data_IF_840290504949
#
_entry.id   IF_840290504949
#
_cell.length_a   1.000
_cell.length_b   1.000
_cell.length_c   1.000
_cell.angle_alpha   90.00
_cell.angle_beta   90.00
_cell.angle_gamma   90.00
#
_symmetry.space_group_name_H-M   'P 1'
#
loop_
_entity.id
_entity.type
_entity.pdbx_description
1 polymer ?
#
# COMPACT_ATOMS: atom_id res chain seq x y z
N UNK A 1 -1.91 -15.34 14.82
CA UNK A 1 -1.13 -14.23 13.77
C UNK A 1 -1.57 -12.97 14.78
N UNK A 2 -1.55 -12.00 15.20
CA UNK A 2 -2.26 -11.10 15.90
C UNK A 2 -2.64 -9.99 15.00
N UNK A 3 -3.73 -9.52 14.97
CA UNK A 3 -4.56 -8.59 13.82
C UNK A 3 -3.79 -7.03 13.96
N UNK A 4 -3.49 -6.51 12.60
CA UNK A 4 -3.33 -5.63 12.22
C UNK A 4 -3.83 -4.22 13.22
N UNK A 5 -3.20 -3.90 13.42
CA UNK A 5 -3.63 -2.60 14.67
C UNK A 5 -4.45 -1.13 13.45
N UNK A 6 -3.70 -1.35 12.68
CA UNK A 6 -3.69 -0.01 11.89
C UNK A 6 -4.87 -0.12 10.04
N UNK A 7 -5.60 -1.37 9.80
CA UNK A 7 -5.37 -1.85 8.88
C UNK A 7 -6.80 -2.47 8.70
N UNK A 8 -7.89 -1.96 9.20
CA UNK A 8 -8.97 -3.32 9.83
C UNK A 8 -9.22 -4.43 9.15
N UNK A 9 -9.22 -4.25 7.56
CA UNK A 9 -9.63 -5.59 6.13
C UNK A 9 -8.28 -6.52 6.62
N UNK A 10 -6.83 -6.10 6.81
CA UNK A 10 -6.27 -6.90 6.18
C UNK A 10 -6.35 -8.75 6.69
N UNK A 11 -6.73 -9.08 7.78
CA UNK A 11 -7.20 -10.35 7.91
C UNK A 11 -8.25 -10.70 8.10
N UNK A 12 -9.43 -10.45 7.29
CA UNK A 12 -10.61 -9.94 7.58
C UNK A 12 -10.72 -10.24 5.89
N UNK A 13 -10.34 -10.93 5.03
CA UNK A 13 -10.56 -11.19 4.08
C UNK A 13 -10.84 -12.18 3.79
N UNK A 14 -11.47 -12.39 2.16
CA UNK A 14 -12.28 -13.58 1.91
C UNK A 14 -11.35 -14.71 1.09
N UNK A 15 -11.33 -15.92 1.26
CA UNK A 15 -9.83 -16.63 0.50
C UNK A 15 -9.52 -16.35 -0.96
N UNK A 16 -10.29 -15.97 -1.63
CA UNK A 16 -10.43 -15.54 -3.01
C UNK A 16 -9.78 -14.46 -3.15
N UNK A 17 -9.28 -13.29 -2.46
CA UNK A 17 -9.07 -12.12 -2.85
C UNK A 17 -7.64 -12.50 -3.78
N UNK A 18 -7.14 -11.57 -4.74
CA UNK A 18 -5.95 -11.98 -5.62
C UNK A 18 -4.80 -11.16 -4.61
N UNK A 19 -4.16 -11.68 -4.26
CA UNK A 19 -2.56 -11.07 -4.17
C UNK A 19 -1.26 -10.93 -4.70
N UNK A 20 -1.02 -9.81 -5.15
CA UNK A 20 0.07 -9.49 -5.88
C UNK A 20 0.98 -10.33 -5.40
N UNK A 21 1.76 -10.91 -4.20
CA UNK A 21 2.57 -11.84 -4.56
C UNK A 21 2.09 -13.07 -3.58
N UNK A 22 1.26 -13.27 -3.45
CA UNK A 22 0.44 -14.67 -3.20
C UNK A 22 0.07 -14.80 -1.80
N UNK A 23 -0.01 -13.82 -1.18
CA UNK A 23 -1.06 -13.97 0.07
C UNK A 23 -0.72 -12.47 0.28
N UNK A 24 -1.60 -12.03 1.74
CA UNK A 24 -1.55 -10.53 2.65
C UNK A 24 0.10 -10.30 3.00
N UNK A 25 -0.15 -9.05 2.72
CA UNK A 25 1.37 -8.62 3.41
C UNK A 25 1.36 -8.57 4.85
N UNK A 26 3.13 -8.39 5.45
CA UNK A 26 2.73 -8.19 6.64
C UNK A 26 3.62 -6.59 7.02
N UNK A 27 3.52 -6.41 8.22
CA UNK A 27 3.52 -4.62 8.52
C UNK A 27 4.03 -4.30 9.58
N UNK A 28 4.66 -5.71 10.40
CA UNK A 28 5.37 -5.52 11.50
C UNK A 28 5.82 -4.79 12.26
N UNK A 29 7.17 -4.67 11.16
CA UNK A 29 8.21 -3.49 11.21
C UNK A 29 7.94 -2.40 10.77
N UNK A 30 6.78 -2.04 9.45
CA UNK A 30 6.28 -0.48 9.80
C UNK A 30 5.47 -0.17 10.81
N UNK A 31 4.87 -1.22 11.54
CA UNK A 31 4.24 -0.52 12.56
C UNK A 31 4.96 -0.37 13.92
N UNK A 32 5.99 -1.47 14.26
CA UNK A 32 7.06 -0.77 15.02
C UNK A 32 7.47 0.50 14.99
N UNK A 33 8.01 0.90 13.71
CA UNK A 33 8.76 1.82 13.14
C UNK A 33 7.79 3.23 13.29
N UNK A 34 6.04 2.90 12.88
CA UNK A 34 5.54 3.55 13.35
C UNK A 34 4.80 4.38 14.60
N UNK A 35 5.13 2.76 15.42
CA UNK A 35 4.80 3.57 16.71
C UNK A 35 5.82 3.91 17.71
N UNK A 36 6.96 4.17 17.09
CA UNK A 36 8.34 4.25 17.97
C UNK A 36 8.34 6.04 17.55
N UNK A 37 8.25 6.53 16.23
CA UNK A 37 7.76 7.76 15.72
C UNK A 37 6.81 8.56 15.62
N UNK A 38 5.61 8.31 16.57
CA UNK A 38 4.42 8.84 16.58
C UNK A 38 4.19 9.81 17.38
N UNK A 39 3.73 11.11 17.35
CA UNK A 39 3.86 11.92 18.43
C UNK A 39 2.38 12.35 19.06
N UNK A 40 1.21 11.43 17.98
CA UNK A 40 0.19 11.70 18.33
C UNK A 40 -0.52 10.10 18.68
N UNK A 41 -1.56 9.77 19.58
CA UNK A 41 -2.19 8.73 19.50
C UNK A 41 -3.93 9.47 19.43
N UNK A 42 -4.52 8.59 18.49
CA UNK A 42 -5.74 8.77 18.33
C UNK A 42 -6.70 8.05 19.17
N UNK A 43 -8.24 8.59 19.68
CA UNK A 43 -8.85 7.89 20.49
C UNK A 43 -9.56 6.69 19.97
N UNK A 44 -9.37 5.11 20.27
CA UNK A 44 -10.70 4.65 19.70
C UNK A 44 -11.78 4.92 18.97
N UNK A 45 -12.30 5.10 18.12
CA UNK A 45 -13.43 5.66 17.37
C UNK A 45 -13.36 6.87 16.69
N UNK A 46 -12.29 7.76 17.01
CA UNK A 46 -12.21 9.21 16.53
C UNK A 46 -12.10 9.13 15.22
N UNK A 47 -12.17 10.53 14.48
CA UNK A 47 -12.32 10.96 13.23
C UNK A 47 -10.56 10.34 12.82
N UNK A 48 -9.74 11.00 13.66
CA UNK A 48 -8.57 10.85 13.22
C UNK A 48 -8.10 9.53 12.94
N UNK A 49 -8.47 8.49 14.39
CA UNK A 49 -8.19 7.31 13.75
C UNK A 49 -8.93 6.35 12.50
N UNK A 50 -10.00 6.52 12.26
CA UNK A 50 -10.73 6.25 11.26
C UNK A 50 -10.09 6.68 9.89
N UNK A 51 -10.03 8.13 9.68
CA UNK A 51 -9.01 8.12 8.60
C UNK A 51 -7.52 7.80 8.17
N UNK A 52 -6.91 7.82 9.37
CA UNK A 52 -6.02 6.90 9.23
C UNK A 52 -6.29 5.82 8.94
N UNK A 53 -6.95 4.23 9.44
CA UNK A 53 -6.79 3.22 9.38
C UNK A 53 -6.99 3.20 7.84
N UNK A 54 -8.49 4.02 7.18
CA UNK A 54 -8.96 4.39 5.92
C UNK A 54 -7.74 4.56 4.92
N UNK A 55 -7.33 5.25 5.14
CA UNK A 55 -5.91 5.94 4.33
C UNK A 55 -4.93 4.67 4.36
N UNK A 56 -4.41 4.05 5.49
CA UNK A 56 -3.12 2.98 5.58
C UNK A 56 -4.03 2.25 4.81
N UNK A 57 -5.46 1.36 4.68
CA UNK A 57 -5.67 0.24 4.01
C UNK A 57 -5.91 0.56 2.68
N UNK A 58 -6.21 1.75 2.43
CA UNK A 58 -6.41 1.92 0.97
C UNK A 58 -5.06 1.71 -0.01
N UNK A 59 -3.89 2.34 0.70
CA UNK A 59 -2.68 2.33 0.42
C UNK A 59 -2.47 0.80 0.39
N UNK A 60 -2.61 0.04 1.39
CA UNK A 60 -2.01 -1.16 1.04
C UNK A 60 -3.12 -2.33 0.11
N UNK A 61 -4.60 -1.88 0.12
CA UNK A 61 -4.95 -2.44 -1.24
C UNK A 61 -4.34 -2.39 -2.74
N UNK A 62 -4.33 -0.93 -2.62
CA UNK A 62 -3.58 -0.22 -4.41
C UNK A 62 -2.47 -0.87 -4.30
N UNK A 63 -1.46 -1.16 -3.64
CA UNK A 63 -0.26 -1.85 -3.32
C UNK A 63 -0.21 -3.22 -3.36
N UNK A 64 -0.76 -3.82 -2.58
CA UNK A 64 -0.66 -5.68 -2.74
C UNK A 64 -2.36 -6.47 -3.49
N UNK A 65 -3.21 -6.04 -3.80
CA UNK A 65 -4.18 -5.90 -4.08
C UNK A 65 -3.89 -6.38 -5.69
N UNK A 66 -4.54 -7.35 -6.98
CA UNK A 66 -4.38 -7.05 -8.42
C UNK A 66 -5.64 -6.81 -9.22
N UNK A 67 -6.68 -6.83 -7.86
CA UNK A 67 -7.84 -6.49 -9.40
C UNK A 67 -8.65 -5.83 -7.96
N UNK A 68 -9.58 -4.40 -8.71
CA UNK A 68 -10.48 -3.93 -8.00
C UNK A 68 -11.58 -3.95 -7.23
N UNK A 69 -12.32 -5.09 -7.63
CA UNK A 69 -13.51 -5.76 -7.12
C UNK A 69 -12.64 -6.36 -5.46
N UNK A 70 -11.37 -6.46 -5.26
CA UNK A 70 -11.37 -6.75 -4.01
C UNK A 70 -11.06 -6.14 -2.96
N UNK A 71 -11.24 -4.47 -3.48
CA UNK A 71 -11.05 -3.12 -2.47
C UNK A 71 -12.14 -3.02 -1.75
N UNK A 72 -12.32 -2.56 -0.47
CA UNK A 72 -13.11 -2.22 0.39
C UNK A 72 -13.41 -0.89 0.86
N UNK A 73 -11.94 -0.39 0.52
CA UNK A 73 -11.96 0.98 1.01
C UNK A 73 -12.52 2.09 -0.13
N UNK A 74 -12.87 1.82 -1.04
CA UNK A 74 -13.17 3.24 -2.20
C UNK A 74 -14.69 2.33 -2.94
N UNK A 75 -15.78 3.08 -3.47
CA UNK A 75 -16.41 2.66 -4.31
C UNK A 75 -16.33 2.45 -6.16
N UNK A 76 -15.72 1.39 -6.78
CA UNK A 76 -15.18 1.53 -8.29
C UNK A 76 -15.92 2.67 -8.82
N UNK A 77 -17.04 2.69 -8.89
CA UNK A 77 -18.08 3.04 -9.51
C UNK A 77 -17.53 4.70 -10.07
N UNK A 78 -17.68 5.16 -8.67
CA UNK A 78 -17.34 6.24 -8.22
C UNK A 78 -16.03 6.90 -7.82
N UNK A 79 -15.07 6.18 -7.52
CA UNK A 79 -13.74 6.20 -7.43
C UNK A 79 -12.96 7.19 -8.42
N UNK A 80 -12.35 8.46 -7.87
CA UNK A 80 -11.74 9.48 -8.89
C UNK A 80 -10.10 9.86 -8.22
N UNK A 81 -9.38 9.68 -8.78
CA UNK A 81 -7.80 9.96 -8.21
C UNK A 81 -7.60 10.87 -8.85
N UNK A 82 -7.04 12.46 -8.17
CA UNK A 82 -6.82 13.45 -8.52
C UNK A 82 -5.42 13.92 -8.83
N UNK A 83 -3.95 13.76 -9.14
CA UNK A 83 -2.66 14.32 -9.03
C UNK A 83 -2.30 15.01 -9.60
N UNK A 84 -1.76 16.29 -8.94
CA UNK A 84 -1.03 17.43 -9.60
C UNK A 84 -2.27 17.89 -10.51
N UNK A 85 -3.20 17.90 -10.42
CA UNK A 85 -4.13 19.15 -11.05
C UNK A 85 -4.06 18.11 -12.10
N UNK A 86 -4.11 16.99 -12.64
CA UNK A 86 -4.67 16.35 -13.92
C UNK A 86 -5.70 16.09 -13.69
N UNK A 87 -6.25 15.16 -15.06
CA UNK A 87 -7.56 14.89 -14.86
C UNK A 87 -7.67 13.70 -13.78
N UNK A 88 -9.31 13.26 -13.81
CA UNK A 88 -9.46 12.38 -12.65
C UNK A 88 -8.98 10.75 -13.33
N UNK A 89 -8.16 10.07 -12.40
CA UNK A 89 -8.29 8.44 -12.91
C UNK A 89 -8.87 7.63 -12.31
N UNK A 90 -9.97 6.64 -12.51
CA UNK A 90 -10.96 5.84 -12.92
C UNK A 90 -9.38 4.91 -11.34
N UNK A 91 -10.78 4.00 -10.97
CA UNK A 91 -9.89 3.08 -10.15
C UNK A 91 -8.68 2.20 -11.19
N UNK A 92 -9.06 1.46 -12.14
CA UNK A 92 -8.44 0.46 -12.75
C UNK A 92 -7.19 1.61 -13.36
N UNK A 93 -7.38 2.55 -13.64
CA UNK A 93 -6.32 3.28 -14.60
C UNK A 93 -4.92 3.86 -13.05
N UNK A 94 -5.80 3.90 -11.88
CA UNK A 94 -4.79 4.06 -10.82
C UNK A 94 -4.00 2.74 -10.20
N UNK A 95 -5.17 1.79 -10.29
CA UNK A 95 -4.35 0.58 -10.04
C UNK A 95 -3.40 -0.29 -11.18
N UNK A 96 -3.68 0.47 -12.66
CA UNK A 96 -2.24 -0.14 -13.56
C UNK A 96 -1.27 0.69 -13.60
N UNK A 97 -1.51 1.92 -13.28
CA UNK A 97 -0.54 3.06 -13.29
C UNK A 97 0.56 2.67 -11.83
N UNK A 98 -0.12 1.87 -10.59
CA UNK A 98 0.30 1.79 -9.11
C UNK A 98 1.51 0.52 -10.07
N UNK A 99 1.24 -0.39 -10.76
CA UNK A 99 1.54 -1.45 -11.14
C UNK A 99 2.65 -1.15 -11.67
N UNK A 100 2.80 -0.41 -13.05
CA UNK A 100 3.72 0.16 -14.06
C UNK A 100 5.00 0.94 -12.97
N UNK A 101 4.77 2.24 -11.95
CA UNK A 101 5.93 2.84 -11.13
C UNK A 101 5.83 1.50 -9.72
N UNK A 102 5.61 0.60 -9.75
CA UNK A 102 5.83 -0.07 -8.66
C UNK A 102 7.17 -1.21 -9.64
N UNK A 103 6.70 -1.56 -10.79
CA UNK A 103 7.77 -2.15 -11.12
C UNK A 103 8.94 -1.01 -11.64
N UNK A 104 8.92 0.32 -12.44
CA UNK A 104 9.82 0.53 -12.57
C UNK A 104 11.00 0.83 -11.26
N UNK A 105 10.07 1.10 -9.79
CA UNK A 105 10.80 1.28 -9.04
C UNK A 105 11.89 0.22 -8.39
N UNK A 106 11.41 -1.40 -8.41
CA UNK A 106 11.92 -2.03 -8.43
C UNK A 106 13.53 -2.48 -9.67
N UNK A 107 13.16 -2.14 -10.59
CA UNK A 107 14.07 -2.20 -11.65
C UNK A 107 15.11 -1.06 -11.40
N UNK A 108 14.62 0.13 -10.47
CA UNK A 108 16.15 1.09 -10.35
C UNK A 108 16.80 0.69 -9.19
N UNK A 109 15.96 -0.10 -8.44
CA UNK A 109 16.18 -0.96 -6.82
C UNK A 109 17.65 -1.27 -7.06
N UNK A 110 17.30 -2.00 -7.95
CA UNK A 110 18.10 -3.80 -8.40
C UNK A 110 19.43 -2.92 -8.96
N UNK A 111 19.27 -2.04 -9.84
CA UNK A 111 20.28 -1.24 -10.97
C UNK A 111 21.07 -0.27 -9.60
N UNK A 112 20.54 0.34 -8.77
CA UNK A 112 21.36 1.10 -7.88
C UNK A 112 22.35 0.02 -6.87
N UNK A 113 21.95 -1.03 -6.56
CA UNK A 113 22.46 -2.20 -5.69
C UNK A 113 23.71 -2.67 -6.50
N UNK A 114 22.84 -2.67 -7.61
CA UNK A 114 24.27 -3.53 -8.45
C UNK A 114 25.22 -2.72 -9.15
N UNK A 115 25.10 -1.43 -9.22
CA UNK A 115 26.00 -0.22 -9.31
C UNK A 115 27.12 -0.54 -7.84
N UNK A 116 26.37 -0.55 -6.76
CA UNK A 116 27.24 -0.12 -5.74
C UNK A 116 27.97 -1.17 -5.86
N UNK A 117 27.35 -2.59 -5.60
CA UNK A 117 28.16 -3.44 -5.63
C UNK A 117 29.86 -3.82 -6.83
N UNK A 118 29.53 -2.92 -7.91
CA UNK A 118 30.27 -2.99 -8.93
C UNK A 118 31.15 -2.22 -8.95
N UNK A 119 31.02 -1.07 -8.15
CA UNK A 119 32.20 0.15 -7.19
C UNK A 119 32.36 -0.41 -6.30
N UNK A 120 32.20 -1.49 -5.45
CA UNK A 120 33.13 -1.54 -4.15
C UNK A 120 33.66 -3.28 -4.66
N UNK A 121 33.47 -3.38 -5.72
CA UNK A 121 34.19 -4.74 -6.26
C UNK A 121 35.05 -4.64 -7.31
N UNK A 122 35.57 -2.84 -6.97
CA UNK A 122 36.58 -2.70 -8.44
C UNK A 122 36.94 -3.30 -9.76
N UNK A 123 35.53 -3.46 -9.98
CA UNK A 123 35.47 -3.63 -11.65
C UNK A 123 35.27 -1.96 -12.49
#
# INVERSE_FOLDING_TARGET
MAKDKYRSFLHDEPDNVQWRHGGPPTYDAVNKLFGEGRTKEWTEGSLEEIVQNAIKSWEMELSHKTRLQDFKTINPEKFKLFVNGREGLSGEDTLSLTKQMKRLLNHLMKRSNQLFLEGLLGK
#
